data_IF_794984803057
#
_entry.id   IF_794984803057
#
_cell.length_a   1.000
_cell.length_b   1.000
_cell.length_c   1.000
_cell.angle_alpha   90.00
_cell.angle_beta   90.00
_cell.angle_gamma   90.00
#
_symmetry.space_group_name_H-M   'P 1'
#
loop_
_entity.id
_entity.type
_entity.pdbx_description
1 polymer ?
#
# COMPACT_ATOMS: atom_id res chain seq x y z
N UNK A 1 14.69 -11.14 5.96
CA UNK A 1 13.66 -11.44 4.63
C UNK A 1 13.72 -9.60 4.51
N UNK A 2 13.46 -8.91 3.56
CA UNK A 2 13.00 -7.99 2.74
C UNK A 2 11.43 -8.53 1.72
N UNK A 3 10.44 -7.70 2.40
CA UNK A 3 9.46 -7.42 1.68
C UNK A 3 9.09 -6.60 0.54
N UNK A 4 8.69 -6.49 -0.41
CA UNK A 4 8.20 -5.27 -1.06
C UNK A 4 6.25 -5.72 -1.41
N UNK A 5 5.66 -4.67 -1.31
CA UNK A 5 3.97 -4.98 -1.17
C UNK A 5 3.80 -3.61 -2.21
N UNK A 6 2.49 -3.75 -2.40
CA UNK A 6 1.51 -2.53 -3.05
C UNK A 6 0.17 -2.79 -2.88
N UNK A 7 -0.15 -1.27 -2.43
CA UNK A 7 -1.52 -0.73 -1.91
C UNK A 7 -2.37 0.11 -3.04
N UNK A 8 -3.38 -0.48 -2.89
CA UNK A 8 -4.15 0.41 -3.96
C UNK A 8 -4.74 1.46 -2.86
N UNK A 9 -4.53 2.74 -3.54
CA UNK A 9 -5.45 4.10 -2.86
C UNK A 9 -5.94 4.85 -3.84
N UNK A 10 -7.17 5.73 -3.16
CA UNK A 10 -7.75 6.81 -4.12
C UNK A 10 -6.71 7.44 -4.87
N UNK A 11 -7.05 7.66 -6.17
CA UNK A 11 -5.76 8.63 -7.05
C UNK A 11 -5.62 10.08 -6.97
N UNK A 12 -6.59 10.65 -6.56
CA UNK A 12 -7.12 12.03 -6.10
C UNK A 12 -6.10 12.01 -4.60
N UNK A 13 -5.54 11.30 -3.77
CA UNK A 13 -5.16 11.39 -2.18
C UNK A 13 -3.81 11.88 -3.01
N UNK A 14 -3.40 12.81 -1.68
CA UNK A 14 -2.07 13.94 -1.31
C UNK A 14 -1.05 12.79 -1.38
N UNK A 15 0.18 13.34 -1.74
CA UNK A 15 1.21 12.39 -1.49
C UNK A 15 1.76 12.19 0.00
N UNK A 16 1.83 13.26 0.94
CA UNK A 16 1.86 13.51 2.13
C UNK A 16 0.51 12.37 3.03
N UNK A 17 -0.72 12.46 2.04
CA UNK A 17 -1.72 11.28 2.98
C UNK A 17 -1.12 9.44 2.84
N UNK A 18 -0.59 9.60 1.18
CA UNK A 18 -0.10 9.01 0.74
C UNK A 18 1.33 7.88 1.78
N UNK A 19 1.93 8.98 1.99
CA UNK A 19 3.02 8.69 3.30
C UNK A 19 2.62 8.15 4.32
N UNK A 20 1.91 8.46 4.68
CA UNK A 20 1.41 8.57 6.20
C UNK A 20 0.73 6.85 6.12
N UNK A 21 -0.30 6.59 4.77
CA UNK A 21 -0.76 5.39 5.02
C UNK A 21 0.63 4.21 4.53
N UNK A 22 1.43 4.72 3.38
CA UNK A 22 2.78 3.56 3.72
C UNK A 22 3.50 3.60 4.69
N UNK A 23 3.52 4.76 5.83
CA UNK A 23 4.20 4.06 6.87
C UNK A 23 3.60 3.81 8.03
N UNK A 24 2.77 3.53 8.22
CA UNK A 24 1.97 2.97 9.14
C UNK A 24 1.54 1.45 8.58
N UNK A 25 1.74 1.14 7.27
CA UNK A 25 1.71 -0.17 6.79
C UNK A 25 3.16 -1.19 6.82
N UNK A 26 3.95 -0.31 6.65
CA UNK A 26 4.97 -0.74 7.01
C UNK A 26 5.83 -1.24 8.54
N UNK A 27 4.78 -0.21 9.75
CA UNK A 27 5.21 0.08 10.69
C UNK A 27 4.08 -1.66 11.56
N UNK A 28 3.37 -1.69 10.86
CA UNK A 28 2.26 -2.84 11.44
C UNK A 28 2.68 -4.48 10.77
N UNK A 29 3.32 -4.07 9.81
CA UNK A 29 4.66 -5.15 9.20
C UNK A 29 5.36 -5.67 10.20
N UNK A 30 6.31 -4.70 9.93
CA UNK A 30 7.09 -4.97 11.04
C UNK A 30 7.11 -5.94 12.93
N UNK A 31 6.10 -5.06 12.75
CA UNK A 31 5.97 -5.15 14.23
C UNK A 31 4.98 -6.52 14.88
N UNK A 32 4.46 -7.48 13.28
CA UNK A 32 4.05 -8.46 13.72
C UNK A 32 4.68 -9.50 12.63
N UNK A 33 5.72 -9.48 11.92
CA UNK A 33 6.49 -10.30 11.33
C UNK A 33 7.71 -10.11 11.13
N UNK A 34 8.59 -11.29 11.61
CA UNK A 34 10.17 -11.10 11.48
C UNK A 34 10.92 -10.94 10.15
N UNK A 35 10.68 -9.92 9.80
CA UNK A 35 11.20 -9.48 8.54
C UNK A 35 12.01 -7.75 8.65
N UNK A 36 13.20 -7.60 7.89
CA UNK A 36 14.27 -7.25 8.31
C UNK A 36 13.24 -5.15 7.47
N UNK A 37 13.11 -5.78 6.41
CA UNK A 37 12.72 -4.33 6.02
C UNK A 37 11.18 -4.63 5.06
N UNK A 38 10.55 -3.28 5.21
CA UNK A 38 9.12 -3.47 3.98
C UNK A 38 9.22 -1.95 3.08
N UNK A 39 9.38 -2.53 1.80
CA UNK A 39 9.00 -1.42 0.96
C UNK A 39 7.39 -1.72 -0.01
N UNK A 40 7.17 0.11 0.62
CA UNK A 40 5.22 0.06 0.10
C UNK A 40 5.17 0.97 -0.96
N UNK A 41 5.02 0.67 -2.30
CA UNK A 41 4.31 0.86 -3.47
C UNK A 41 2.90 1.39 -3.34
N UNK A 42 2.37 2.43 -3.51
CA UNK A 42 1.38 3.10 -3.54
C UNK A 42 0.63 3.55 -5.37
N UNK A 43 0.05 2.61 -5.26
CA UNK A 43 -0.89 2.81 -6.58
C UNK A 43 -2.58 2.94 -6.86
N UNK A 44 -2.55 4.16 -7.28
CA UNK A 44 -4.04 4.40 -7.93
C UNK A 44 -4.69 3.39 -7.80
N UNK A 45 -6.10 3.42 -7.05
CA UNK A 45 -7.11 2.50 -7.43
C UNK A 45 -7.63 2.43 -8.46
N UNK A 46 -7.77 1.96 -9.83
CA UNK A 46 -8.57 1.68 -10.91
C UNK A 46 -10.24 1.85 -11.15
N UNK A 47 -10.96 3.18 -11.17
CA UNK A 47 -12.10 3.63 -10.93
C UNK A 47 -13.12 2.43 -11.50
N UNK A 48 -12.88 1.39 -10.69
CA UNK A 48 -14.22 0.41 -10.93
C UNK A 48 -15.87 0.73 -11.50
N UNK A 49 -15.93 1.19 -12.72
CA UNK A 49 -16.68 1.23 -13.80
C UNK A 49 -16.86 -0.38 -13.47
N UNK A 50 -17.80 -0.89 -13.19
CA UNK A 50 -18.37 -2.30 -13.08
C UNK A 50 -17.91 -3.13 -14.17
N UNK A 51 -17.86 -4.53 -13.32
CA UNK A 51 -17.30 -5.80 -13.62
C UNK A 51 -15.94 -6.09 -13.59
N UNK A 52 -15.53 -6.55 -12.48
CA UNK A 52 -14.61 -7.73 -12.60
C UNK A 52 -15.21 -9.03 -12.89
N UNK A 53 -15.82 -9.49 -13.72
CA UNK A 53 -16.39 -10.82 -13.58
C UNK A 53 -15.56 -11.56 -15.17
N UNK A 54 -14.65 -12.07 -15.35
CA UNK A 54 -14.22 -13.35 -16.25
C UNK A 54 -12.98 -14.37 -15.39
#
# INVERSE_FOLDING_TARGET
MLVDVHLEVAGEMSVAEGHQIARHARERVLAQHPVLNVMVHLDPCEAQGLTKAV
#
